data_IF_295915664758
#
_entry.id   IF_295915664758
#
_cell.length_a   1.000
_cell.length_b   1.000
_cell.length_c   1.000
_cell.angle_alpha   90.00
_cell.angle_beta   90.00
_cell.angle_gamma   90.00
#
_symmetry.space_group_name_H-M   'P 1'
#
loop_
_entity.id
_entity.type
_entity.pdbx_description
1 polymer ?
#
# COMPACT_ATOMS: atom_id res chain seq x y z
N UNK A 1 -2.34 7.05 -40.90
CA UNK A 1 -2.37 5.62 -40.51
C UNK A 1 -3.97 5.10 -40.80
N UNK A 2 -4.21 4.70 -41.86
CA UNK A 2 -5.53 4.00 -41.47
C UNK A 2 -5.65 2.86 -40.98
N UNK A 3 -6.82 2.71 -39.93
CA UNK A 3 -6.28 1.54 -39.06
C UNK A 3 -6.71 0.69 -39.49
N UNK A 4 -6.36 -1.02 -39.08
CA UNK A 4 -7.06 -2.31 -40.21
C UNK A 4 -8.23 -2.76 -40.16
N UNK A 5 -8.94 -3.63 -40.68
CA UNK A 5 -10.43 -3.91 -41.03
C UNK A 5 -11.03 -4.18 -39.88
N UNK A 6 -10.32 -4.74 -39.03
CA UNK A 6 -10.40 -6.13 -37.90
C UNK A 6 -10.44 -4.89 -36.72
N UNK A 7 -10.13 -3.74 -36.78
CA UNK A 7 -9.64 -2.45 -35.56
C UNK A 7 -10.42 -3.06 -34.07
N UNK A 8 -12.51 -2.84 -34.49
CA UNK A 8 -13.05 -3.26 -33.60
C UNK A 8 -13.11 -4.25 -32.83
N UNK A 9 -13.06 -5.58 -33.40
CA UNK A 9 -13.04 -6.69 -33.42
C UNK A 9 -11.54 -7.32 -32.43
N UNK A 10 -10.83 -6.58 -32.26
CA UNK A 10 -9.43 -6.23 -31.24
C UNK A 10 -9.32 -5.50 -29.75
N UNK A 11 -10.20 -4.78 -29.97
CA UNK A 11 -10.58 -3.74 -29.16
C UNK A 11 -11.66 -3.88 -28.29
N UNK A 12 -12.69 -4.95 -28.86
CA UNK A 12 -13.77 -5.52 -28.06
C UNK A 12 -13.86 -6.87 -27.28
N UNK A 13 -12.17 -7.39 -27.52
CA UNK A 13 -11.60 -8.27 -26.87
C UNK A 13 -12.27 -8.27 -24.93
N UNK A 14 -12.29 -8.93 -24.13
CA UNK A 14 -12.61 -8.63 -22.57
C UNK A 14 -11.47 -8.37 -21.99
N UNK A 15 -11.54 -7.74 -21.26
CA UNK A 15 -10.23 -7.41 -19.99
C UNK A 15 -10.15 -8.75 -19.11
N UNK A 16 -8.86 -9.34 -18.89
CA UNK A 16 -9.07 -10.25 -17.90
C UNK A 16 -7.95 -9.85 -17.05
N UNK A 17 -8.39 -9.87 -15.35
CA UNK A 17 -7.62 -9.71 -14.75
C UNK A 17 -6.70 -10.30 -13.96
N UNK A 18 -5.23 -9.48 -14.18
CA UNK A 18 -4.09 -10.41 -14.00
C UNK A 18 -3.70 -11.08 -12.92
N UNK A 19 -4.18 -10.68 -11.67
CA UNK A 19 -4.18 -11.67 -10.12
C UNK A 19 -5.58 -11.01 -9.89
N UNK A 20 -6.42 -12.21 -9.67
CA UNK A 20 -8.18 -11.93 -8.84
C UNK A 20 -7.71 -12.04 -7.39
N UNK A 21 -8.13 -11.08 -6.93
CA UNK A 21 -7.17 -10.61 -5.66
C UNK A 21 -8.26 -11.66 -4.21
N UNK A 22 -9.25 -12.57 -4.91
CA UNK A 22 -9.87 -13.62 -3.82
C UNK A 22 -8.95 -14.36 -3.75
N UNK A 23 -7.94 -14.46 -4.50
CA UNK A 23 -6.99 -16.12 -4.66
C UNK A 23 -6.10 -16.02 -3.38
N UNK A 24 -6.23 -13.71 -2.88
CA UNK A 24 -5.13 -13.75 -1.66
C UNK A 24 -5.50 -14.30 -0.70
N UNK A 25 -5.36 -14.92 0.23
CA UNK A 25 -5.26 -15.33 1.66
C UNK A 25 -5.81 -13.63 2.50
N UNK A 26 -6.94 -13.58 2.79
CA UNK A 26 -6.95 -12.27 3.35
C UNK A 26 -6.27 -11.78 4.92
N UNK A 27 -5.93 -10.93 5.21
CA UNK A 27 -5.37 -10.47 6.20
C UNK A 27 -6.83 -10.74 7.68
N UNK A 28 -6.35 -11.51 8.66
CA UNK A 28 -7.34 -10.99 9.27
C UNK A 28 -7.66 -10.04 10.49
N UNK A 29 -8.61 -8.59 9.88
CA UNK A 29 -7.98 -7.11 10.34
C UNK A 29 -9.05 -7.60 11.83
N UNK A 30 -9.82 -8.52 11.85
CA UNK A 30 -10.28 -8.70 13.51
C UNK A 30 -9.34 -8.82 14.46
N UNK A 31 -8.61 -10.10 14.09
CA UNK A 31 -7.64 -10.33 14.88
C UNK A 31 -6.26 -8.93 15.53
N UNK A 32 -6.37 -8.33 14.01
CA UNK A 32 -5.68 -7.06 14.37
C UNK A 32 -6.19 -5.65 15.23
N UNK A 33 -7.78 -5.29 14.85
CA UNK A 33 -8.11 -4.87 15.53
C UNK A 33 -8.29 -4.96 16.76
N UNK A 34 -8.79 -6.38 17.49
CA UNK A 34 -8.48 -7.27 18.64
C UNK A 34 -6.97 -6.92 19.63
N UNK A 35 -5.89 -7.04 18.64
CA UNK A 35 -4.46 -6.98 19.14
C UNK A 35 -4.59 -5.27 19.63
N UNK A 36 -4.94 -3.88 18.74
CA UNK A 36 -5.05 -2.87 19.10
C UNK A 36 -5.71 -2.03 20.32
N UNK A 37 -7.03 -2.94 20.63
CA UNK A 37 -7.30 -2.38 21.42
C UNK A 37 -6.81 -2.15 22.68
N UNK A 38 -5.71 -2.53 23.00
CA UNK A 38 -4.80 -1.88 24.26
C UNK A 38 -3.66 -1.29 24.00
N UNK A 39 -3.46 -0.90 22.75
CA UNK A 39 -2.23 -0.65 22.08
C UNK A 39 -1.87 1.06 23.03
N UNK A 40 -0.79 1.21 22.86
CA UNK A 40 -0.10 2.83 23.64
C UNK A 40 0.82 3.34 22.82
N UNK A 41 0.45 4.79 22.47
CA UNK A 41 1.54 5.46 21.68
C UNK A 41 3.10 5.23 22.52
N UNK A 42 3.88 4.67 21.57
CA UNK A 42 5.09 4.30 21.93
C UNK A 42 6.23 5.80 21.35
N UNK A 43 5.70 6.52 20.31
CA UNK A 43 6.82 7.04 19.74
C UNK A 43 5.97 8.15 18.95
N UNK A 44 6.58 9.27 18.18
CA UNK A 44 5.78 10.00 17.70
C UNK A 44 7.18 11.12 16.86
N UNK A 45 6.44 11.29 15.18
CA UNK A 45 7.77 12.08 14.43
C UNK A 45 6.48 13.39 13.89
N UNK A 46 7.31 14.03 14.11
CA UNK A 46 6.33 15.21 13.05
C UNK A 46 7.77 15.55 11.97
N UNK A 47 7.00 15.19 10.32
CA UNK A 47 8.03 15.80 9.19
C UNK A 47 7.03 16.74 8.63
N UNK A 48 8.21 17.80 9.13
CA UNK A 48 8.56 19.21 8.06
C UNK A 48 7.79 18.94 6.68
N UNK A 49 7.13 20.51 6.48
CA UNK A 49 7.29 20.78 4.94
C UNK A 49 7.95 20.61 3.87
N UNK A 50 7.72 19.64 2.84
CA UNK A 50 8.98 19.52 1.80
C UNK A 50 10.26 18.58 2.48
N UNK A 51 10.08 18.07 4.00
CA UNK A 51 11.44 17.37 4.41
C UNK A 51 10.66 16.00 4.54
N UNK A 52 11.83 14.98 4.69
CA UNK A 52 11.45 13.85 5.40
C UNK A 52 12.04 13.40 6.54
N UNK A 53 11.37 12.20 7.40
CA UNK A 53 11.44 11.68 8.55
C UNK A 53 11.72 9.95 8.53
N UNK A 54 12.59 9.63 9.39
CA UNK A 54 12.14 8.16 9.24
C UNK A 54 12.16 7.54 10.45
N UNK A 55 11.34 6.53 11.11
CA UNK A 55 11.11 6.09 12.08
C UNK A 55 11.20 4.61 12.09
N UNK A 56 11.22 3.87 13.14
CA UNK A 56 11.21 2.15 13.15
C UNK A 56 9.75 1.80 13.78
N UNK A 57 9.38 0.38 13.58
CA UNK A 57 8.25 0.09 13.54
C UNK A 57 8.56 -1.47 14.49
N UNK A 58 8.60 -1.96 15.37
CA UNK A 58 8.90 -3.27 15.81
C UNK A 58 8.01 -4.22 14.87
N UNK A 59 8.54 -5.41 15.08
CA UNK A 59 7.06 -6.26 14.07
C UNK A 59 5.79 -6.42 15.00
N UNK A 60 4.63 -6.37 14.71
CA UNK A 60 3.82 -6.73 15.36
C UNK A 60 3.41 -4.63 16.01
N UNK A 61 4.33 -4.06 15.68
CA UNK A 61 3.73 -2.64 15.96
C UNK A 61 2.97 -2.13 14.78
N UNK A 62 2.12 -0.81 15.07
CA UNK A 62 1.70 -0.28 14.17
C UNK A 62 2.08 1.13 14.20
N UNK A 63 1.71 1.85 12.85
CA UNK A 63 2.14 3.30 12.28
C UNK A 63 1.19 3.80 12.02
N UNK A 64 0.75 5.39 12.33
CA UNK A 64 -0.02 5.71 11.70
C UNK A 64 0.63 7.45 11.02
N UNK A 65 -0.29 7.76 9.83
CA UNK A 65 0.60 8.80 9.56
C UNK A 65 -1.28 9.66 9.48
N UNK A 66 -1.01 10.97 9.98
CA UNK A 66 -1.78 11.69 9.93
C UNK A 66 -2.04 13.51 9.63
N UNK A 67 -3.13 13.84 8.70
CA UNK A 67 -3.36 15.17 8.48
C UNK A 67 -3.64 16.10 9.48
N UNK A 68 -2.59 17.11 10.02
CA UNK A 68 -2.70 18.03 11.58
C UNK A 68 -2.75 19.35 11.27
N UNK A 69 -2.15 19.50 10.34
CA UNK A 69 -2.39 21.58 9.85
C UNK A 69 -3.16 21.89 8.47
N UNK A 70 -3.25 21.26 7.40
CA UNK A 70 -4.01 21.23 6.39
C UNK A 70 -3.38 20.20 5.42
N UNK A 71 -4.33 20.26 4.25
CA UNK A 71 -4.13 19.18 3.17
C UNK A 71 -2.73 18.62 2.62
N UNK A 72 -2.09 17.99 3.08
CA UNK A 72 -1.00 17.63 2.41
C UNK A 72 -0.53 16.09 2.23
N UNK A 73 0.04 15.80 0.95
CA UNK A 73 0.38 14.49 0.55
C UNK A 73 1.62 13.82 1.34
N UNK A 74 2.08 12.50 1.18
CA UNK A 74 3.04 11.65 1.99
C UNK A 74 3.45 11.02 0.78
N UNK A 75 4.54 10.79 0.85
CA UNK A 75 5.65 9.80 -0.06
C UNK A 75 5.86 8.86 1.82
N UNK A 76 5.62 7.34 0.80
CA UNK A 76 6.34 6.94 2.09
C UNK A 76 7.29 5.59 1.46
N UNK A 77 7.98 5.28 1.96
CA UNK A 77 9.16 4.15 1.69
C UNK A 77 9.10 3.42 3.08
N UNK A 78 8.75 1.55 2.74
CA UNK A 78 9.35 0.84 4.12
C UNK A 78 10.55 0.05 3.72
N UNK A 79 11.51 -0.32 4.87
CA UNK A 79 12.51 -1.23 4.72
C UNK A 79 12.56 -2.62 5.16
N UNK A 80 12.88 -3.63 5.61
CA UNK A 80 13.32 -4.12 6.74
C UNK A 80 14.28 -3.60 7.41
N UNK A 81 13.67 -3.51 8.68
CA UNK A 81 15.07 -3.12 9.68
C UNK A 81 16.21 -3.89 10.19
N UNK A 82 16.65 -4.73 9.61
CA UNK A 82 17.65 -5.99 9.79
C UNK A 82 18.02 -5.80 8.35
N UNK A 83 17.36 -5.71 7.39
CA UNK A 83 17.69 -5.70 5.65
C UNK A 83 17.13 -4.67 4.80
N UNK A 84 18.10 -3.65 4.42
CA UNK A 84 17.68 -2.76 3.87
C UNK A 84 17.66 -2.79 2.27
N UNK A 85 18.18 -4.04 1.47
CA UNK A 85 18.14 -4.83 0.65
C UNK A 85 16.28 -5.22 0.37
N UNK A 86 15.74 -5.68 1.58
CA UNK A 86 14.37 -5.58 1.25
C UNK A 86 13.52 -4.40 2.00
N UNK A 87 12.61 -3.69 0.59
CA UNK A 87 11.89 -2.83 0.47
C UNK A 87 10.89 -3.18 -0.05
N UNK A 88 10.26 -2.16 0.30
CA UNK A 88 8.38 -2.00 -0.66
C UNK A 88 8.60 -2.14 -1.92
N UNK A 89 8.01 -2.97 -2.70
CA UNK A 89 7.47 -3.10 -4.17
C UNK A 89 5.86 -2.62 -4.78
N UNK A 90 6.15 -1.38 -4.63
CA UNK A 90 4.71 -0.71 -5.45
C UNK A 90 4.34 -1.42 -6.45
N UNK A 91 5.28 -1.89 -7.42
CA UNK A 91 5.14 -2.42 -9.13
C UNK A 91 4.44 -4.07 -8.39
N UNK A 92 4.83 -5.01 -7.72
CA UNK A 92 3.66 -5.80 -7.39
C UNK A 92 2.35 -5.84 -6.43
N UNK A 93 2.83 -4.45 -5.51
CA UNK A 93 1.54 -4.74 -4.59
C UNK A 93 0.37 -3.88 -5.82
N UNK A 94 1.04 -3.19 -7.03
CA UNK A 94 -0.03 -2.29 -8.03
C UNK A 94 -0.50 -3.52 -8.59
N UNK A 95 0.21 -4.90 -9.14
CA UNK A 95 -0.61 -5.95 -9.90
C UNK A 95 -1.47 -6.83 -9.33
N UNK A 96 -1.32 -7.04 -7.44
CA UNK A 96 -2.10 -7.73 -6.62
C UNK A 96 -3.37 -6.39 -5.98
N UNK A 97 -3.31 -5.32 -5.98
CA UNK A 97 -4.35 -4.64 -5.58
C UNK A 97 -5.12 -3.89 -6.43
N UNK A 98 -4.32 -2.99 -7.35
CA UNK A 98 -4.89 -2.19 -8.29
C UNK A 98 -3.71 -1.06 -8.25
N UNK A 99 -4.31 0.08 -9.03
CA UNK A 99 -3.25 1.47 -9.12
C UNK A 99 -3.28 2.00 -7.39
N UNK A 100 -4.28 1.74 -6.67
CA UNK A 100 -4.48 2.47 -4.97
C UNK A 100 -4.92 1.64 -4.53
N UNK A 101 -4.65 1.54 -2.82
CA UNK A 101 -4.09 0.86 -2.20
C UNK A 101 -5.89 0.89 -0.61
N UNK A 102 -6.37 0.08 0.19
CA UNK A 102 -7.07 0.45 1.08
C UNK A 102 -6.81 -0.28 2.23
N UNK A 103 -7.95 -0.64 2.78
CA UNK A 103 -7.93 -0.92 4.63
C UNK A 103 -8.37 -2.76 3.70
N UNK A 104 -7.13 -3.66 4.28
CA UNK A 104 -6.56 -4.65 4.13
C UNK A 104 -5.54 -5.48 2.87
N UNK A 105 -5.27 -4.09 2.20
CA UNK A 105 -4.27 -4.48 1.22
C UNK A 105 -2.84 -4.46 1.92
N UNK A 106 -2.13 -5.24 1.09
CA UNK A 106 -0.55 -5.18 1.62
C UNK A 106 0.84 -4.50 0.84
N UNK A 107 1.50 -4.44 1.41
CA UNK A 107 2.98 -3.59 0.93
C UNK A 107 4.00 -3.99 0.57
#
# INVERSE_FOLDING_TARGET
MSEPPDAEARRAVEPVICYPSEVLAPPDLDAYRKAFANFRKTDEVHVPPRDAATFRVPCGGVFRISSIEGPQVGDLNLWNADDVGEHFYSGKTRALHGTHVSVGDRL
#
